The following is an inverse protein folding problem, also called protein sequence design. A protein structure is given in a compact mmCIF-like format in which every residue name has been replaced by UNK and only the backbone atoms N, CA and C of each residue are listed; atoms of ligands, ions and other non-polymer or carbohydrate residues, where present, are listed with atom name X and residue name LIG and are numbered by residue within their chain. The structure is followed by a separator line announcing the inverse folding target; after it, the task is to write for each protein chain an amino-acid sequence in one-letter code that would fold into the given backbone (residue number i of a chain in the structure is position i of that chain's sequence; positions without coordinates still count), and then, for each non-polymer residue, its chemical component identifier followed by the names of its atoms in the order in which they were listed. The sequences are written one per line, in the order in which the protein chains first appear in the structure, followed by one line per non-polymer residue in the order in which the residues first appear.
data_IF_939766174281
#
_entry.id   IF_939766174281
#
_cell.length_a   1.000
_cell.length_b   1.000
_cell.length_c   1.000
_cell.angle_alpha   90.00
_cell.angle_beta   90.00
_cell.angle_gamma   90.00
#
_symmetry.space_group_name_H-M   'P 1'
#
loop_
_entity.id
_entity.type
_entity.pdbx_description
1 polymer ?
#
# COMPACT_ATOMS: atom_id res chain seq x y z
N UNK A 1 -8.14 13.49 9.62
CA UNK A 1 -7.17 12.58 10.03
C UNK A 1 -7.38 12.52 11.59
N UNK A 2 -7.86 13.18 12.88
CA UNK A 2 -7.66 13.43 14.02
C UNK A 2 -8.65 12.37 14.27
N UNK A 3 -10.11 13.46 13.87
CA UNK A 3 -11.55 12.61 14.29
C UNK A 3 -11.36 11.13 13.49
N UNK A 4 -10.66 10.67 12.24
CA UNK A 4 -11.04 9.45 12.04
C UNK A 4 -10.00 8.30 12.53
N UNK A 5 -8.50 8.70 13.08
CA UNK A 5 -8.29 7.82 13.77
C UNK A 5 -8.57 7.23 15.35
N UNK A 6 -9.02 8.95 15.85
CA UNK A 6 -9.23 8.59 17.26
C UNK A 6 -9.26 7.34 18.47
N UNK A 7 -10.55 6.94 17.80
CA UNK A 7 -10.85 5.76 18.77
C UNK A 7 -9.69 4.55 18.51
N UNK A 8 -8.95 4.26 17.57
CA UNK A 8 -8.14 3.36 16.81
C UNK A 8 -6.67 3.31 17.36
N UNK A 9 -6.55 4.79 17.41
CA UNK A 9 -4.75 5.13 18.45
C UNK A 9 -5.26 4.79 19.90
N UNK A 10 -6.51 4.63 20.11
CA UNK A 10 -6.76 4.47 21.88
C UNK A 10 -6.61 2.75 21.91
N UNK A 11 -6.50 2.04 21.29
CA UNK A 11 -6.43 0.02 21.56
C UNK A 11 -5.30 -0.10 20.42
N UNK A 12 -4.43 0.64 19.34
CA UNK A 12 -3.54 0.37 18.72
C UNK A 12 -2.11 1.02 18.53
N UNK A 13 -1.58 0.09 19.62
CA UNK A 13 -0.03 1.32 19.76
C UNK A 13 0.57 1.41 18.72
N UNK A 14 0.59 0.87 17.64
CA UNK A 14 1.74 1.16 16.22
C UNK A 14 0.76 2.01 15.63
N UNK A 15 -0.52 2.31 15.62
CA UNK A 15 -1.41 3.28 14.65
C UNK A 15 -0.78 4.90 15.92
N UNK A 16 -0.92 4.48 17.47
CA UNK A 16 -0.43 5.08 17.95
C UNK A 16 1.08 6.02 18.03
N UNK A 17 1.61 5.25 18.09
CA UNK A 17 2.90 5.91 17.66
C UNK A 17 3.36 6.57 16.58
N UNK A 18 2.74 5.73 14.75
CA UNK A 18 2.81 7.06 14.00
C UNK A 18 1.79 7.78 13.87
N UNK A 19 0.67 7.68 14.88
CA UNK A 19 -0.24 9.78 14.91
C UNK A 19 0.84 10.35 15.70
N UNK A 20 1.67 9.63 17.09
CA UNK A 20 2.30 10.90 17.96
C UNK A 20 3.44 11.58 17.33
N UNK A 21 3.95 10.50 16.25
CA UNK A 21 5.20 11.28 15.20
C UNK A 21 4.23 12.31 14.36
N UNK A 22 2.96 11.96 14.03
CA UNK A 22 2.30 13.52 13.14
C UNK A 22 1.96 14.32 14.03
N UNK A 23 1.50 14.10 15.27
CA UNK A 23 1.14 15.72 16.04
C UNK A 23 2.68 15.98 16.26
N UNK A 24 3.64 15.68 16.56
CA UNK A 24 5.02 16.32 17.13
C UNK A 24 5.36 16.76 15.62
N UNK A 25 5.14 16.59 14.72
CA UNK A 25 5.41 17.33 12.87
C UNK A 25 4.56 18.78 13.12
N UNK A 26 3.42 17.77 13.12
CA UNK A 26 2.25 19.39 13.36
C UNK A 26 2.95 20.64 14.39
N UNK A 27 3.01 20.27 15.75
CA UNK A 27 3.59 20.97 16.81
C UNK A 27 4.82 21.85 16.53
N UNK A 28 5.57 21.25 15.91
CA UNK A 28 6.74 21.82 14.95
C UNK A 28 6.81 23.09 14.00
N UNK A 29 5.43 23.06 13.99
CA UNK A 29 5.30 24.15 12.81
C UNK A 29 4.76 23.35 11.47
N UNK A 30 4.54 22.24 11.18
CA UNK A 30 3.86 21.14 10.07
C UNK A 30 4.71 20.57 8.58
N UNK A 31 4.65 20.14 7.75
CA UNK A 31 4.75 19.13 6.72
C UNK A 31 5.61 20.46 6.38
N UNK A 32 6.39 19.43 5.07
CA UNK A 32 7.28 20.71 4.72
C UNK A 32 6.67 21.02 2.58
N UNK A 33 7.22 21.33 2.01
CA UNK A 33 6.67 22.27 0.96
C UNK A 33 6.45 20.69 0.12
N UNK A 34 7.59 19.86 -0.35
CA UNK A 34 7.69 18.82 -0.94
C UNK A 34 6.78 17.71 -0.51
N UNK A 35 6.16 17.21 -0.96
CA UNK A 35 5.34 15.68 -1.00
C UNK A 35 5.75 15.00 -2.45
N UNK A 36 5.89 13.67 -1.92
CA UNK A 36 5.92 12.68 -2.94
C UNK A 36 5.13 11.11 -2.57
N UNK A 37 4.37 10.67 -3.20
CA UNK A 37 3.53 9.62 -3.07
C UNK A 37 3.68 8.40 -3.77
N UNK A 38 4.21 7.37 -3.57
CA UNK A 38 3.87 6.06 -4.31
C UNK A 38 3.72 4.96 -3.82
N UNK A 39 2.12 5.00 -4.35
CA UNK A 39 0.96 3.92 -3.83
C UNK A 39 0.36 2.99 -5.02
N UNK A 40 -0.56 2.08 -4.47
CA UNK A 40 -0.87 1.15 -5.14
C UNK A 40 -2.38 1.11 -4.80
N UNK A 41 -3.74 1.24 -5.65
CA UNK A 41 -4.83 0.72 -5.20
C UNK A 41 -4.78 -0.36 -6.06
N UNK A 42 -5.56 -1.34 -4.81
CA UNK A 42 -5.91 -2.46 -5.28
C UNK A 42 -7.49 -2.86 -5.09
N UNK A 43 -7.87 -3.54 -6.44
CA UNK A 43 -8.77 -4.24 -6.88
C UNK A 43 -9.33 -5.65 -6.54
N UNK A 44 -10.23 -5.88 -7.25
CA UNK A 44 -11.35 -7.05 -7.16
C UNK A 44 -12.22 -7.07 -8.38
N UNK A 45 -12.75 -7.76 -9.10
CA UNK A 45 -13.97 -7.75 -9.83
C UNK A 45 -15.15 -8.55 -9.84
N UNK A 46 -16.01 -7.80 -8.54
CA UNK A 46 -17.37 -8.46 -7.98
C UNK A 46 -17.94 -8.56 -9.03
N UNK A 47 -18.61 -10.13 -8.53
CA UNK A 47 -19.37 -10.44 -9.70
C UNK A 47 -20.45 -11.58 -8.39
N UNK A 48 -21.73 -10.38 -8.36
CA UNK A 48 -22.70 -11.09 -7.55
C UNK A 48 -23.48 -11.54 -8.40
N UNK A 49 -24.31 -12.77 -8.13
CA UNK A 49 -25.54 -13.55 -9.05
C UNK A 49 -25.42 -12.87 -10.58
N UNK A 50 -26.11 -12.33 -11.23
CA UNK A 50 -26.57 -12.19 -12.43
C UNK A 50 -25.84 -10.51 -13.27
N UNK A 51 -25.83 -9.92 -11.77
CA UNK A 51 -25.03 -8.52 -12.19
C UNK A 51 -24.11 -8.17 -12.68
N UNK A 52 -23.70 -7.70 -13.88
CA UNK A 52 -22.58 -7.09 -14.74
C UNK A 52 -20.91 -7.09 -13.62
N UNK A 53 -19.96 -7.49 -13.84
CA UNK A 53 -19.19 -7.45 -13.25
C UNK A 53 -18.53 -6.04 -12.48
N UNK A 54 -18.27 -5.81 -11.45
CA UNK A 54 -18.05 -4.33 -11.18
C UNK A 54 -16.36 -4.27 -10.21
N UNK A 55 -16.12 -3.42 -10.25
CA UNK A 55 -14.23 -3.25 -9.99
C UNK A 55 -14.67 -2.75 -8.46
N UNK A 56 -14.14 -3.13 -7.63
CA UNK A 56 -14.02 -3.08 -6.13
C UNK A 56 -12.79 -2.94 -6.04
N UNK A 57 -12.42 -1.70 -4.94
CA UNK A 57 -11.38 -1.57 -4.35
C UNK A 57 -11.01 -2.30 -2.75
N UNK A 58 -10.14 -3.58 -3.08
CA UNK A 58 -9.61 -3.81 -1.50
C UNK A 58 -9.15 -3.13 -0.76
N UNK A 59 -7.88 -2.13 -1.25
CA UNK A 59 -7.48 -1.14 -0.30
C UNK A 59 -6.69 -0.48 -1.22
N UNK A 60 -6.22 0.89 -0.13
CA UNK A 60 -4.66 1.81 -0.79
C UNK A 60 -3.38 1.18 0.19
N UNK A 61 -2.63 1.01 -0.76
CA UNK A 61 -1.29 0.83 -0.44
C UNK A 61 -0.54 2.32 -0.72
N UNK A 62 -0.03 3.03 0.43
CA UNK A 62 0.21 4.21 0.60
C UNK A 62 1.87 3.86 1.16
N UNK A 63 2.21 3.18 1.89
CA UNK A 63 3.75 2.84 1.98
C UNK A 63 4.20 2.30 1.34
N UNK A 64 5.56 1.32 1.13
CA UNK A 64 6.58 0.10 0.32
C UNK A 64 5.46 -0.70 -0.60
N UNK A 65 4.80 0.29 -1.39
CA UNK A 65 4.22 -0.13 -2.60
C UNK A 65 5.09 -1.41 -3.47
N UNK A 66 5.05 -2.78 -3.15
CA UNK A 66 6.23 -3.39 -4.42
C UNK A 66 5.47 -3.69 -5.31
N UNK A 67 6.39 -4.68 -5.87
CA UNK A 67 6.12 -5.36 -6.99
C UNK A 67 6.03 -4.79 -8.29
N UNK A 68 6.82 -3.36 -8.11
CA UNK A 68 6.25 -2.39 -9.73
C UNK A 68 7.88 -2.78 -10.19
N UNK A 69 8.93 -3.51 -9.42
CA UNK A 69 10.17 -3.64 -10.42
C UNK A 69 9.79 -5.02 -11.47
N UNK A 70 9.46 -5.60 -10.63
CA UNK A 70 9.26 -6.98 -11.26
C UNK A 70 8.31 -7.39 -12.13
N UNK A 71 6.76 -6.19 -12.18
CA UNK A 71 5.83 -6.81 -12.96
C UNK A 71 6.31 -5.69 -14.47
N UNK A 72 7.14 -5.23 -14.48
CA UNK A 72 7.61 -4.42 -15.80
C UNK A 72 8.08 -5.99 -16.24
N UNK A 73 8.61 -7.16 -15.60
CA UNK A 73 9.57 -8.09 -16.88
C UNK A 73 8.84 -8.76 -16.95
N UNK A 74 7.52 -9.61 -15.91
CA UNK A 74 6.51 -10.18 -16.00
C UNK A 74 5.95 -10.64 -17.91
N UNK A 75 5.66 -9.56 -18.49
CA UNK A 75 5.11 -9.02 -19.19
C UNK A 75 5.66 -10.17 -20.52
N UNK A 76 6.81 -10.05 -21.03
CA UNK A 76 7.84 -11.11 -21.39
C UNK A 76 7.90 -12.27 -21.39
N UNK A 77 7.85 -12.96 -20.45
CA UNK A 77 7.25 -14.26 -19.96
C UNK A 77 5.85 -14.39 -20.37
N UNK A 78 5.11 -13.86 -20.25
CA UNK A 78 3.95 -14.64 -20.85
C UNK A 78 3.81 -14.57 -22.01
N UNK A 79 3.92 -13.09 -22.99
CA UNK A 79 4.46 -13.07 -24.89
C UNK A 79 4.70 -14.81 -25.04
N UNK A 80 6.53 -15.00 -24.43
CA UNK A 80 7.23 -15.89 -25.13
C UNK A 80 6.33 -17.21 -24.30
N UNK A 81 5.49 -17.29 -23.53
CA UNK A 81 4.91 -19.06 -23.22
C UNK A 81 3.62 -18.96 -23.92
N UNK A 82 2.72 -17.62 -24.16
CA UNK A 82 1.70 -17.61 -25.21
C UNK A 82 2.51 -18.02 -26.46
N UNK A 83 3.77 -17.09 -27.36
CA UNK A 83 4.26 -18.07 -28.62
C UNK A 83 4.42 -19.05 -28.92
N UNK A 84 4.83 -19.93 -27.35
CA UNK A 84 5.57 -21.31 -27.60
C UNK A 84 4.15 -22.26 -27.45
N UNK A 85 3.31 -21.90 -27.32
CA UNK A 85 1.65 -21.95 -27.07
C UNK A 85 1.09 -22.21 -28.69
N UNK A 86 1.60 -21.61 -29.72
CA UNK A 86 0.62 -21.22 -30.81
C UNK A 86 -0.12 -19.88 -30.96
N UNK A 87 -0.19 -19.58 -29.40
CA UNK A 87 -0.79 -18.49 -29.15
C UNK A 87 -0.54 -16.79 -29.59
N UNK A 88 -0.28 -16.96 -31.22
CA UNK A 88 0.22 -15.24 -31.28
C UNK A 88 -1.06 -13.84 -31.04
N UNK A 89 -1.80 -14.28 -31.09
CA UNK A 89 -2.82 -13.17 -31.14
C UNK A 89 -2.94 -13.05 -29.77
N UNK A 90 -3.50 -13.81 -29.03
CA UNK A 90 -3.09 -13.23 -27.63
C UNK A 90 -2.14 -13.19 -26.69
N UNK A 91 -1.11 -13.35 -27.32
CA UNK A 91 0.61 -12.30 -27.19
C UNK A 91 0.85 -11.25 -27.02
N UNK A 92 0.00 -10.67 -28.45
CA UNK A 92 -0.26 -9.19 -28.72
C UNK A 92 -0.61 -8.33 -28.12
N UNK A 93 -2.01 -9.00 -26.81
CA UNK A 93 -3.12 -8.66 -26.25
C UNK A 93 -2.05 -8.32 -24.66
N UNK A 94 -1.65 -9.01 -24.45
CA UNK A 94 -0.50 -8.86 -23.52
C UNK A 94 0.28 -7.70 -23.56
N UNK A 95 -0.66 -6.35 -22.34
CA UNK A 95 0.14 -4.93 -22.01
C UNK A 95 1.24 -5.22 -21.93
N UNK A 96 2.61 -3.72 -22.51
CA UNK A 96 3.26 -3.36 -22.08
C UNK A 96 3.37 -2.79 -20.28
N UNK A 97 4.47 -2.84 -19.73
CA UNK A 97 4.40 -2.47 -18.53
C UNK A 97 5.58 -2.07 -18.11
N UNK A 98 5.54 -0.84 -17.22
CA UNK A 98 6.63 -0.38 -16.47
C UNK A 98 6.82 0.24 -15.71
N UNK A 99 6.17 -0.29 -14.79
CA UNK A 99 5.70 0.46 -13.04
C UNK A 99 7.02 1.09 -12.79
N UNK A 100 7.96 0.51 -12.70
CA UNK A 100 9.62 1.25 -12.05
C UNK A 100 9.84 2.11 -12.95
N UNK A 101 9.79 2.93 -14.11
CA UNK A 101 10.44 3.65 -14.75
C UNK A 101 9.18 4.98 -14.29
N UNK A 102 7.99 4.73 -13.86
CA UNK A 102 7.37 6.15 -13.52
C UNK A 102 7.69 6.18 -11.84
N UNK A 103 7.30 5.05 -11.05
CA UNK A 103 7.72 5.35 -10.00
C UNK A 103 9.28 6.08 -9.75
N UNK A 104 10.25 5.37 -10.73
CA UNK A 104 11.50 5.98 -10.52
C UNK A 104 11.64 7.77 -11.21
N UNK A 105 10.38 7.87 -11.72
CA UNK A 105 10.50 9.40 -12.26
C UNK A 105 9.52 10.21 -11.25
N UNK A 106 8.96 9.41 -10.41
CA UNK A 106 7.99 10.43 -9.33
C UNK A 106 9.08 10.53 -8.25
N UNK A 107 10.30 10.20 -7.99
CA UNK A 107 11.34 9.92 -7.09
C UNK A 107 12.44 11.14 -7.54
N UNK A 108 12.83 10.98 -9.18
CA UNK A 108 13.68 11.94 -9.98
C UNK A 108 13.12 13.21 -9.08
N UNK A 109 11.66 13.41 -9.57
CA UNK A 109 11.09 14.90 -9.60
C UNK A 109 11.71 15.15 -8.43
N UNK A 110 11.04 14.89 -6.89
CA UNK A 110 11.01 14.57 -5.69
C UNK A 110 12.63 14.98 -5.35
N UNK A 111 13.99 14.62 -6.15
CA UNK A 111 15.25 14.68 -5.66
C UNK A 111 15.58 16.12 -6.42
N UNK A 112 15.16 16.50 -7.54
CA UNK A 112 15.19 17.27 -8.12
C UNK A 112 14.88 18.84 -7.68
N UNK A 113 13.72 18.98 -7.08
CA UNK A 113 13.08 19.55 -6.45
C UNK A 113 13.56 19.67 -4.98
N UNK A 114 14.40 18.91 -4.41
CA UNK A 114 15.27 18.89 -3.34
C UNK A 114 16.61 20.00 -3.13
N UNK A 115 17.11 19.81 -4.97
CA UNK A 115 17.82 20.25 -5.31
C UNK A 115 19.38 21.01 -4.69
N UNK A 116 19.59 19.27 -3.98
CA UNK A 116 21.18 19.26 -3.96
C UNK A 116 21.62 17.69 -4.80
N UNK A 117 22.65 18.32 -5.95
CA UNK A 117 23.12 17.21 -6.43
C UNK A 117 23.88 16.26 -5.95
N UNK A 118 24.60 16.43 -4.64
CA UNK A 118 24.97 15.87 -3.55
C UNK A 118 24.29 14.93 -2.99
N UNK A 119 23.42 15.23 -2.77
CA UNK A 119 21.86 14.43 -2.16
C UNK A 119 22.04 13.23 -2.35
N UNK A 120 22.19 12.09 -1.60
CA UNK A 120 21.30 10.91 -2.87
C UNK A 120 19.45 10.40 -1.78
N UNK A 121 19.33 9.37 -3.29
CA UNK A 121 17.94 8.79 -2.39
C UNK A 121 18.59 7.43 -1.92
N UNK A 122 17.79 7.35 -0.31
CA UNK A 122 17.59 6.38 0.07
C UNK A 122 16.62 5.71 0.10
N UNK A 123 17.16 4.30 -0.15
CA UNK A 123 16.19 3.23 0.09
C UNK A 123 16.23 2.76 1.28
N UNK A 124 14.87 3.06 2.54
CA UNK A 124 15.08 2.65 3.56
C UNK A 124 14.55 0.88 3.54
N UNK A 125 15.36 -0.30 3.89
CA UNK A 125 15.44 -1.56 3.54
C UNK A 125 15.33 -2.18 4.90
N UNK A 126 14.51 -3.80 4.97
CA UNK A 126 15.35 -4.73 6.18
C UNK A 126 16.32 -4.96 5.85
N UNK A 127 16.97 -5.58 6.79
CA UNK A 127 18.07 -6.19 7.16
C UNK A 127 18.32 -7.59 6.02
N UNK A 128 17.31 -8.39 5.91
CA UNK A 128 17.35 -9.83 5.15
C UNK A 128 15.83 -9.43 4.52
N UNK A 129 16.19 -8.96 2.63
CA UNK A 129 15.00 -8.56 1.97
C UNK A 129 15.02 -9.61 0.63
N UNK A 130 14.00 -10.66 0.46
CA UNK A 130 13.95 -11.43 -0.41
C UNK A 130 13.06 -10.80 -1.77
N UNK A 131 12.90 -9.59 -1.42
CA UNK A 131 12.30 -9.14 -3.11
C UNK A 131 13.26 -8.03 -3.29
N UNK A 132 14.71 -7.79 -2.99
CA UNK A 132 15.28 -6.57 -3.20
C UNK A 132 15.84 -6.29 -5.17
N UNK A 133 15.46 -7.52 -5.63
CA UNK A 133 15.24 -7.40 -7.06
C UNK A 133 14.73 -6.75 -7.87
N UNK A 134 12.91 -6.47 -7.16
CA UNK A 134 12.27 -5.17 -7.18
C UNK A 134 12.72 -4.16 -7.25
N UNK A 135 13.21 -3.66 -6.01
CA UNK A 135 13.77 -2.67 -5.52
C UNK A 135 14.87 -2.24 -6.71
N UNK A 136 15.78 -2.70 -7.17
CA UNK A 136 17.04 -2.76 -7.65
C UNK A 136 16.18 -2.59 -9.07
N UNK A 137 15.11 -2.77 -9.62
CA UNK A 137 14.17 -2.41 -10.93
C UNK A 137 14.45 -0.46 -11.10
N UNK A 138 13.68 0.24 -9.77
CA UNK A 138 13.81 1.55 -9.48
C UNK A 138 15.06 1.93 -9.15
N UNK A 139 16.61 1.12 -8.56
CA UNK A 139 17.56 2.58 -8.57
C UNK A 139 18.09 2.36 -9.88
N UNK A 140 18.06 1.13 -10.78
CA UNK A 140 18.65 1.14 -11.78
C UNK A 140 17.46 2.28 -12.76
N UNK A 141 16.62 2.63 -12.33
CA UNK A 141 15.67 3.72 -13.74
C UNK A 141 16.15 5.08 -12.94
N UNK A 142 16.67 5.11 -11.58
CA UNK A 142 17.19 6.77 -10.89
C UNK A 142 18.96 6.63 -11.57
N UNK A 143 19.60 5.46 -11.92
CA UNK A 143 21.22 5.43 -11.89
C UNK A 143 21.07 5.83 -13.65
N UNK A 144 20.19 5.36 -14.47
CA UNK A 144 20.30 6.23 -15.88
C UNK A 144 19.92 7.44 -16.42
N UNK A 145 19.34 7.98 -14.78
CA UNK A 145 19.32 9.91 -14.61
C UNK A 145 20.16 9.86 -13.81
N UNK A 146 21.68 9.26 -13.63
CA UNK A 146 22.71 9.73 -12.99
C UNK A 146 21.94 10.15 -11.29
N UNK A 147 21.25 9.75 -10.57
CA UNK A 147 20.94 9.84 -9.34
C UNK A 147 21.23 8.71 -8.41
N UNK A 148 22.34 9.04 -7.38
CA UNK A 148 23.09 8.42 -6.86
C UNK A 148 21.62 7.67 -5.83
N UNK A 149 21.93 6.49 -5.37
CA UNK A 149 21.21 5.81 -4.41
C UNK A 149 21.66 5.27 -3.27
N UNK A 150 21.15 5.06 -2.11
CA UNK A 150 21.92 4.23 -0.93
C UNK A 150 21.26 3.46 -0.31
N UNK A 151 21.13 2.45 -0.21
CA UNK A 151 20.73 1.15 1.13
C UNK A 151 20.50 1.06 2.52
N UNK A 152 19.74 1.44 3.62
CA UNK A 152 20.29 1.63 4.94
C UNK A 152 19.12 0.91 5.74
N UNK A 153 19.35 0.06 6.19
CA UNK A 153 18.36 -0.76 7.41
C UNK A 153 18.57 -0.26 8.90
N UNK A 154 18.01 -0.62 9.76
CA UNK A 154 17.44 0.13 11.10
C UNK A 154 18.99 0.49 11.42
N UNK A 155 19.50 -1.05 11.21
CA UNK A 155 20.80 -0.99 11.81
C UNK A 155 22.23 0.16 11.62
N UNK A 156 22.02 0.78 10.58
CA UNK A 156 22.76 1.51 10.27
C UNK A 156 22.47 3.21 10.66
N UNK A 157 21.07 2.74 10.18
CA UNK A 157 20.24 4.67 10.86
C UNK A 157 20.60 4.53 11.97
N UNK A 158 20.34 4.09 12.85
CA UNK A 158 20.35 4.62 14.81
C UNK A 158 21.22 5.03 14.98
N UNK A 159 22.52 4.38 14.11
CA UNK A 159 23.81 4.93 14.65
C UNK A 159 24.09 5.84 14.03
N UNK A 160 24.02 6.40 12.97
CA UNK A 160 24.62 7.51 12.40
C UNK A 160 23.47 8.24 11.97
N UNK A 161 22.38 8.48 11.93
CA UNK A 161 21.22 9.51 11.75
C UNK A 161 21.74 10.43 12.23
N UNK A 162 21.49 11.86 11.48
CA UNK A 162 21.33 13.03 12.47
C UNK A 162 21.00 14.09 10.95
N UNK A 163 20.65 15.12 12.00
CA UNK A 163 20.07 16.85 11.62
C UNK A 163 21.31 17.51 11.81
N UNK A 164 21.12 18.30 10.24
CA UNK A 164 22.36 19.61 10.72
C UNK A 164 21.63 20.85 11.19
N UNK A 165 21.93 22.21 11.62
CA UNK A 165 20.96 23.18 12.04
C UNK A 165 19.72 23.29 10.89
N UNK A 166 20.20 23.18 9.48
CA UNK A 166 18.81 23.25 8.43
C UNK A 166 17.94 22.35 8.68
N UNK A 167 17.82 21.47 9.33
CA UNK A 167 17.74 20.44 9.23
C UNK A 167 17.29 18.96 8.10
N UNK A 168 18.68 19.05 7.59
CA UNK A 168 18.83 18.24 6.49
C UNK A 168 19.33 16.99 7.27
N UNK A 169 18.76 15.61 6.36
CA UNK A 169 19.25 14.54 6.99
C UNK A 169 20.50 14.10 6.26
N UNK A 170 21.28 13.00 7.54
CA UNK A 170 22.76 12.69 7.18
C UNK A 170 22.22 11.65 7.59
N UNK A 171 22.85 9.92 6.89
CA UNK A 171 23.05 8.75 7.50
C UNK A 171 24.20 8.67 6.66
N UNK A 172 25.15 8.21 8.07
CA UNK A 172 26.73 7.62 7.08
C UNK A 172 27.44 8.50 6.15
N UNK A 173 27.35 9.95 7.09
CA UNK A 173 28.46 11.02 6.05
C UNK A 173 27.12 11.38 4.74
N UNK A 174 26.53 10.39 4.07
CA UNK A 174 25.87 11.23 2.93
C UNK A 174 24.18 12.18 3.09
N UNK A 175 24.69 13.10 2.66
CA UNK A 175 22.92 13.73 2.35
C UNK A 175 22.00 13.40 2.12
N UNK A 176 20.89 13.29 2.54
CA UNK A 176 19.73 12.32 2.10
C UNK A 176 18.50 13.35 1.44
N UNK A 177 18.32 13.52 0.40
CA UNK A 177 17.05 14.22 -0.55
C UNK A 177 15.96 13.50 -0.48
N UNK A 178 15.78 12.06 -0.83
CA UNK A 178 14.44 11.52 -0.37
C UNK A 178 14.73 10.16 0.83
N UNK A 179 13.88 9.98 1.40
CA UNK A 179 13.99 8.75 1.94
C UNK A 179 12.61 8.20 1.83
N UNK A 180 12.97 7.32 0.85
CA UNK A 180 11.99 6.00 0.37
C UNK A 180 12.01 4.50 0.91
N UNK A 181 10.48 4.79 1.70
CA UNK A 181 10.22 3.19 2.40
C UNK A 181 9.99 2.25 1.50
N UNK A 182 11.05 0.93 2.07
CA UNK A 182 10.62 -0.14 1.72
C UNK A 182 10.45 -1.03 2.99
N UNK A 183 10.50 -0.23 4.29
CA UNK A 183 10.15 -1.35 5.61
C UNK A 183 9.65 0.00 6.64
N UNK A 184 9.47 -0.70 7.76
CA UNK A 184 8.49 0.61 8.32
C UNK A 184 6.56 0.62 8.26
N UNK A 185 6.62 -0.38 7.72
CA UNK A 185 5.18 -0.47 7.89
C UNK A 185 4.03 -1.62 8.43
N UNK A 186 4.98 -2.32 9.62
CA UNK A 186 4.68 -2.99 10.42
C UNK A 186 5.35 -3.12 11.51
N UNK A 187 4.19 -3.28 13.39
CA UNK A 187 5.30 -2.78 14.54
C UNK A 187 6.60 -3.57 14.37
N UNK A 188 6.54 -4.94 13.91
CA UNK A 188 7.77 -5.71 13.62
C UNK A 188 9.09 -5.59 13.65
N UNK A 189 8.58 -4.17 12.25
CA UNK A 189 10.20 -3.36 11.67
C UNK A 189 10.76 -2.54 12.70
N UNK A 190 9.86 -2.38 14.00
CA UNK A 190 10.22 -0.98 14.97
C UNK A 190 10.74 -2.19 16.22
N UNK A 191 12.17 -2.56 16.31
CA UNK A 191 12.59 -3.51 17.26
C UNK A 191 12.97 -2.83 18.56
N UNK A 192 13.04 -1.45 18.62
CA UNK A 192 13.22 -0.74 19.50
C UNK A 192 13.15 0.77 19.78
N UNK A 193 12.89 1.74 20.45
CA UNK A 193 12.76 2.86 20.50
C UNK A 193 13.53 3.61 20.35
N UNK A 194 14.63 3.69 19.71
CA UNK A 194 15.92 4.24 18.58
C UNK A 194 15.56 4.09 16.93
N UNK A 195 14.66 2.69 16.88
CA UNK A 195 13.94 2.80 15.42
C UNK A 195 12.25 3.83 15.05
N UNK A 196 12.11 4.32 16.36
CA UNK A 196 11.19 5.57 16.90
C UNK A 196 11.63 6.56 16.13
N UNK A 197 12.29 6.55 17.40
CA UNK A 197 13.00 8.35 17.33
C UNK A 197 14.38 8.12 16.23
N UNK A 198 14.59 7.02 15.35
CA UNK A 198 14.72 7.48 13.79
C UNK A 198 13.95 7.71 13.07
N UNK A 199 12.62 7.14 12.91
CA UNK A 199 11.50 7.36 11.82
C UNK A 199 11.28 9.10 12.67
N UNK A 200 10.99 8.81 13.21
CA UNK A 200 10.74 10.79 13.96
C UNK A 200 11.94 11.37 13.07
N UNK A 201 13.17 11.40 13.18
CA UNK A 201 13.72 12.26 12.88
C UNK A 201 14.03 12.30 11.59
N UNK A 202 14.03 11.23 10.43
CA UNK A 202 13.32 11.18 9.52
C UNK A 202 12.52 12.48 8.76
N UNK A 203 11.02 11.73 9.69
CA UNK A 203 10.12 13.06 9.40
C UNK A 203 10.48 14.38 9.67
N UNK A 204 11.18 14.67 10.65
CA UNK A 204 11.74 15.88 11.35
C UNK A 204 12.82 16.76 9.91
N UNK A 205 13.51 15.98 9.27
CA UNK A 205 14.19 16.28 8.37
C UNK A 205 13.55 16.93 6.66
N UNK A 206 14.49 17.74 6.15
CA UNK A 206 14.05 18.33 4.83
C UNK A 206 13.83 17.70 3.90
N UNK A 207 14.33 15.89 3.97
CA UNK A 207 14.12 15.50 3.21
C UNK A 207 12.97 14.88 2.99
N UNK A 208 12.54 14.74 0.82
CA UNK A 208 11.34 14.24 1.42
C UNK A 208 10.73 12.99 1.37
N UNK A 209 9.49 12.38 2.14
CA UNK A 209 9.62 11.16 2.13
C UNK A 209 8.52 10.56 1.86
N UNK A 210 8.88 9.64 1.02
CA UNK A 210 8.08 8.32 0.31
C UNK A 210 7.40 7.30 1.54
N UNK A 211 6.30 6.99 1.48
CA UNK A 211 5.41 8.36 1.97
C UNK A 211 6.12 8.98 3.32
N UNK A 212 5.64 10.62 3.95
CA UNK A 212 5.46 10.81 4.83
C UNK A 212 4.27 10.14 6.16
N UNK A 213 4.45 10.78 7.16
CA UNK A 213 4.22 10.28 8.20
C UNK A 213 2.39 9.96 7.74
N UNK A 214 2.54 11.40 7.14
CA UNK A 214 0.83 11.53 6.86
C UNK A 214 0.06 10.91 5.94
N UNK A 215 0.80 10.52 5.17
CA UNK A 215 0.42 9.59 3.79
C UNK A 215 0.49 8.42 4.08
N UNK A 216 1.57 7.95 5.04
CA UNK A 216 1.17 6.79 5.80
C UNK A 216 -0.06 6.37 6.61
N UNK A 217 -0.55 7.08 7.38
CA UNK A 217 -1.66 7.24 8.06
C UNK A 217 -2.96 7.08 7.07
N UNK A 218 -2.73 7.96 5.74
CA UNK A 218 -4.11 8.01 4.95
C UNK A 218 -4.06 6.38 4.38
N UNK A 219 -3.38 5.59 4.36
CA UNK A 219 -3.48 4.16 4.11
C UNK A 219 -4.26 3.32 4.58
N UNK A 220 -4.38 3.70 5.70
CA UNK A 220 -5.06 2.69 7.10
C UNK A 220 -6.09 2.01 6.86
N UNK A 221 -6.56 0.91 6.92
CA UNK A 221 -8.21 0.20 6.58
C UNK A 221 -9.11 1.39 7.55
N UNK A 222 -8.70 1.74 8.75
CA UNK A 222 -10.62 2.92 9.32
C UNK A 222 -10.16 4.11 8.14
N UNK A 223 -8.88 4.65 7.44
CA UNK A 223 -9.00 5.88 6.71
C UNK A 223 -9.92 5.95 5.41
N UNK A 224 -9.97 4.67 4.93
CA UNK A 224 -10.37 3.61 4.18
C UNK A 224 -12.09 3.39 4.10
N UNK A 225 -12.41 3.15 5.48
CA UNK A 225 -13.64 3.20 5.87
C UNK A 225 -14.49 4.32 5.89
N UNK A 226 -13.61 5.38 6.84
CA UNK A 226 -13.71 6.29 6.57
C UNK A 226 -14.92 7.04 5.43
N UNK A 227 -13.71 6.86 4.97
CA UNK A 227 -13.96 7.71 3.07
C UNK A 227 -15.08 7.55 2.76
N UNK A 228 -15.45 5.94 2.90
CA UNK A 228 -16.48 5.48 2.19
C UNK A 228 -18.15 6.14 3.02
N UNK A 229 -17.84 6.51 4.16
CA UNK A 229 -18.68 7.87 4.42
C UNK A 229 -19.77 8.26 3.65
N UNK A 230 -20.98 8.49 4.08
CA UNK A 230 -21.71 9.55 3.02
C UNK A 230 -21.20 11.01 3.39
N UNK A 231 -20.96 11.75 2.19
CA UNK A 231 -20.71 13.43 2.39
C UNK A 231 -19.24 13.41 2.78
N UNK A 232 -18.18 12.52 3.04
CA UNK A 232 -16.96 12.40 3.39
C UNK A 232 -15.85 12.51 2.15
N UNK A 233 -16.23 12.18 0.97
CA UNK A 233 -15.89 11.99 0.05
C UNK A 233 -15.88 13.56 -0.99
N UNK A 234 -16.66 14.64 -0.48
CA UNK A 234 -17.75 15.00 -1.24
C UNK A 234 -16.64 16.53 -0.39
N UNK A 235 -16.63 16.15 0.66
CA UNK A 235 -15.14 17.52 1.41
C UNK A 235 -14.48 17.48 0.57
N UNK A 236 -13.60 16.66 -0.09
CA UNK A 236 -12.07 16.82 -0.66
C UNK A 236 -12.19 16.86 -2.00
N UNK A 237 -13.08 16.91 -2.37
CA UNK A 237 -13.74 17.21 -4.05
C UNK A 237 -14.75 17.90 -3.83
N UNK A 238 -15.30 19.13 -3.77
CA UNK A 238 -16.70 19.98 -3.16
C UNK A 238 -16.90 20.22 -5.14
N UNK A 239 -16.06 20.72 -5.27
CA UNK A 239 -16.53 21.36 -7.10
C UNK A 239 -16.52 20.03 -7.69
N UNK A 240 -15.86 18.85 -7.57
CA UNK A 240 -15.87 17.32 -8.39
C UNK A 240 -16.79 16.30 -8.27
N UNK A 241 -17.86 16.47 -8.39
CA UNK A 241 -19.17 15.56 -8.08
C UNK A 241 -18.57 13.97 -8.87
N UNK A 242 -18.20 14.44 -9.98
CA UNK A 242 -18.25 13.22 -11.09
C UNK A 242 -16.73 12.04 -10.58
N UNK A 243 -15.69 13.02 -10.05
CA UNK A 243 -14.61 11.88 -9.39
C UNK A 243 -15.22 11.58 -7.74
N UNK A 244 -15.92 12.29 -7.24
CA UNK A 244 -16.53 11.33 -6.16
C UNK A 244 -17.53 10.36 -7.00
N UNK A 245 -18.18 10.33 -7.66
CA UNK A 245 -19.21 9.14 -8.27
C UNK A 245 -17.99 8.13 -8.48
N UNK A 246 -17.18 8.65 -9.09
CA UNK A 246 -16.18 7.54 -9.60
C UNK A 246 -15.15 6.45 -8.41
N UNK A 247 -14.60 6.84 -7.44
CA UNK A 247 -14.31 6.43 -6.29
C UNK A 247 -15.40 5.79 -5.88
N UNK A 248 -16.67 6.18 -5.06
CA UNK A 248 -17.74 5.81 -4.76
C UNK A 248 -18.27 4.69 -5.50
N UNK A 249 -17.82 4.60 -6.56
CA UNK A 249 -18.48 3.39 -7.44
C UNK A 249 -17.32 2.52 -7.35
N UNK A 250 -15.74 2.40 -6.83
CA UNK A 250 -15.07 1.34 -6.56
C UNK A 250 -15.45 0.68 -5.27
N UNK A 251 -16.25 1.65 -4.40
CA UNK A 251 -15.93 1.28 -2.97
C UNK A 251 -17.00 -0.57 -2.31
N UNK A 252 -17.06 -0.66 -1.49
CA UNK A 252 -17.48 -1.63 -1.35
C UNK A 252 -18.69 -1.66 0.09
N UNK A 253 -19.05 -2.29 1.20
CA UNK A 253 -19.77 -1.94 2.24
C UNK A 253 -18.20 -1.86 3.11
N UNK A 254 -17.99 -0.90 3.87
CA UNK A 254 -16.78 -0.55 4.44
C UNK A 254 -17.74 -0.19 5.78
N UNK A 255 -17.52 -0.77 7.19
CA UNK A 255 -18.17 -0.84 8.00
C UNK A 255 -17.29 -0.08 9.41
N UNK A 256 -17.92 0.09 10.63
CA UNK A 256 -17.38 1.05 11.67
C UNK A 256 -17.57 -0.11 12.74
N UNK A 257 -16.48 -0.83 13.71
CA UNK A 257 -16.96 -1.08 14.66
C UNK A 257 -16.86 -0.45 15.62
N UNK A 258 -16.56 0.95 16.12
CA UNK A 258 -16.28 1.94 16.68
C UNK A 258 -17.86 1.85 17.93
N UNK A 259 -17.86 2.01 19.17
CA UNK A 259 -18.49 1.78 20.26
C UNK A 259 -19.79 2.61 19.74
N UNK A 260 -21.19 1.86 19.85
CA UNK A 260 -22.27 2.90 19.49
C UNK A 260 -22.83 2.17 18.48
N UNK A 261 -24.30 2.49 18.32
CA UNK A 261 -25.46 1.68 17.46
C UNK A 261 -24.89 1.38 16.13
N UNK A 262 -24.01 2.40 15.45
CA UNK A 262 -23.22 1.73 14.24
C UNK A 262 -22.57 0.54 14.16
N UNK A 263 -21.75 0.68 14.87
CA UNK A 263 -21.02 -0.83 15.36
C UNK A 263 -21.53 -1.82 15.66
N UNK A 264 -22.51 -1.82 17.20
CA UNK A 264 -23.19 -3.04 17.47
C UNK A 264 -24.13 -3.72 15.98
N UNK A 265 -25.00 -2.93 15.84
CA UNK A 265 -25.35 -3.61 14.39
C UNK A 265 -24.30 -3.85 13.40
N UNK A 266 -23.34 -3.26 13.18
CA UNK A 266 -22.18 -4.01 12.58
C UNK A 266 -21.62 -5.36 12.94
N UNK A 267 -21.57 -5.43 14.11
CA UNK A 267 -21.10 -6.85 14.87
C UNK A 267 -22.30 -7.88 14.91
N UNK A 268 -23.45 -7.63 14.46
CA UNK A 268 -24.71 -8.23 14.87
C UNK A 268 -24.28 -8.67 13.42
N UNK A 269 -24.24 -8.19 12.56
CA UNK A 269 -24.56 -8.57 11.02
C UNK A 269 -22.98 -9.46 11.11
N UNK A 270 -22.09 -9.17 11.42
CA UNK A 270 -20.86 -9.97 11.34
C UNK A 270 -21.03 -11.33 11.46
N UNK A 271 -21.33 -11.32 12.91
CA UNK A 271 -22.01 -12.68 13.57
C UNK A 271 -23.18 -13.69 13.30
N UNK A 272 -23.65 -13.25 12.32
CA UNK A 272 -24.67 -13.18 11.72
C UNK A 272 -24.41 -14.50 10.86
N UNK A 273 -23.76 -13.60 9.53
CA UNK A 273 -22.93 -14.18 8.75
C UNK A 273 -21.48 -13.94 8.18
N UNK A 274 -20.80 -14.43 8.64
CA UNK A 274 -19.11 -13.82 8.59
C UNK A 274 -18.91 -14.46 7.34
N UNK A 275 -19.27 -15.18 6.61
CA UNK A 275 -18.64 -15.89 5.15
C UNK A 275 -18.68 -14.61 4.16
N UNK A 276 -19.76 -13.51 4.56
CA UNK A 276 -20.00 -12.16 4.21
C UNK A 276 -18.88 -11.08 3.97
N UNK A 277 -18.33 -11.18 5.07
CA UNK A 277 -17.37 -10.28 5.36
C UNK A 277 -15.91 -10.84 5.48
N UNK A 278 -15.29 -9.46 5.54
CA UNK A 278 -13.66 -9.54 6.10
C UNK A 278 -13.09 -8.45 7.28
N UNK A 279 -12.71 -8.92 8.36
CA UNK A 279 -12.61 -7.93 9.67
C UNK A 279 -10.63 -8.06 9.12
N UNK A 280 -10.59 -6.75 8.92
CA UNK A 280 -9.37 -5.94 8.68
C UNK A 280 -8.75 -5.38 10.11
N UNK A 281 -7.55 -5.58 10.57
CA UNK A 281 -7.20 -4.62 11.92
C UNK A 281 -5.99 -3.75 11.09
N UNK A 282 -5.82 -2.50 11.67
CA UNK A 282 -5.13 -1.50 11.04
C UNK A 282 -3.32 -1.91 10.58
N UNK A 283 -3.16 -3.24 9.48
CA UNK A 283 -2.15 -3.45 9.16
C UNK A 283 -1.62 -3.73 7.89
N UNK A 284 -0.32 -3.44 7.28
CA UNK A 284 -0.14 -3.95 6.07
C UNK A 284 0.98 -5.16 5.74
N UNK A 285 0.68 -5.21 4.54
CA UNK A 285 1.93 -6.47 3.91
C UNK A 285 1.13 -7.59 3.91
N UNK A 286 0.03 -8.20 3.82
CA UNK A 286 -0.83 -9.35 3.66
C UNK A 286 -0.12 -10.24 5.24
N UNK A 287 -1.59 -11.38 5.20
CA UNK A 287 -1.38 -12.17 6.32
C UNK A 287 -2.17 -11.98 7.40
N UNK A 288 -3.00 -10.65 7.56
CA UNK A 288 -3.54 -9.84 9.23
C UNK A 288 -4.78 -9.98 9.14
N UNK A 289 -5.61 -10.45 7.95
CA UNK A 289 -6.74 -10.34 7.41
C UNK A 289 -7.87 -11.36 8.59
N UNK A 290 -8.78 -11.20 8.92
CA UNK A 290 -9.74 -12.76 9.34
C UNK A 290 -10.75 -12.72 8.72
N UNK A 291 -11.20 -14.05 8.36
CA UNK A 291 -12.50 -14.47 7.55
C UNK A 291 -13.26 -15.50 8.48
N UNK A 292 -14.30 -15.68 7.98
CA UNK A 292 -15.19 -17.07 8.18
C UNK A 292 -15.50 -16.89 10.12
N UNK A 293 -15.25 -18.59 10.34
CA UNK A 293 -15.29 -18.83 12.01
C UNK A 293 -14.73 -18.03 12.71
N UNK A 294 -13.30 -17.46 12.37
CA UNK A 294 -12.37 -16.59 13.47
C UNK A 294 -13.05 -15.33 13.03
N UNK A 295 -13.93 -14.68 12.42
CA UNK A 295 -14.37 -13.58 12.68
C UNK A 295 -15.34 -13.56 13.95
N UNK A 296 -16.41 -14.28 13.90
CA UNK A 296 -17.23 -14.96 15.22
C UNK A 296 -16.33 -14.95 16.32
N UNK A 297 -14.90 -15.78 16.46
CA UNK A 297 -13.79 -15.53 17.62
C UNK A 297 -13.58 -14.43 18.00
N UNK A 298 -13.20 -13.74 17.09
CA UNK A 298 -12.90 -12.20 17.64
C UNK A 298 -13.69 -11.04 18.16
N UNK A 299 -15.01 -11.25 17.67
CA UNK A 299 -15.90 -10.32 17.78
C UNK A 299 -16.81 -10.88 19.07
N UNK A 300 -16.80 -12.18 19.09
CA UNK A 300 -17.61 -12.30 20.42
C UNK A 300 -16.39 -11.95 21.57
N UNK A 301 -15.34 -11.70 21.42
CA UNK A 301 -14.03 -11.35 22.39
C UNK A 301 -14.05 -10.17 23.00
N UNK A 302 -13.90 -9.26 21.63
CA UNK A 302 -14.36 -7.99 21.74
C UNK A 302 -15.27 -7.07 21.71
N UNK A 303 -16.52 -7.80 21.35
CA UNK A 303 -18.21 -7.11 21.00
C UNK A 303 -18.00 -6.39 22.28
N UNK A 304 -18.30 -6.08 23.28
CA UNK A 304 -17.95 -5.53 24.98
C UNK A 304 -16.94 -4.20 25.27
N UNK A 305 -15.67 -4.30 24.08
CA UNK A 305 -14.60 -3.94 24.32
C UNK A 305 -14.86 -2.94 23.45
N UNK A 306 -13.56 -1.43 23.77
CA UNK A 306 -12.92 -0.96 23.38
C UNK A 306 -11.83 -1.10 21.80
N UNK A 307 -12.01 -2.22 22.17
CA UNK A 307 -10.70 -3.30 21.29
C UNK A 307 -11.23 -3.25 20.09
N UNK A 308 -12.40 -3.51 19.92
CA UNK A 308 -13.21 -3.69 18.52
C UNK A 308 -12.89 -2.35 17.48
N UNK A 309 -12.11 -1.01 18.17
CA UNK A 309 -11.97 -0.12 17.58
C UNK A 309 -10.25 -0.12 16.03
N UNK A 310 -10.00 -1.37 17.13
CA UNK A 310 -8.68 -1.13 16.01
C UNK A 310 -9.00 -2.22 14.81
N UNK A 311 -10.03 -2.47 14.68
CA UNK A 311 -10.88 -3.17 13.06
C UNK A 311 -11.66 -2.63 12.35
N UNK A 312 -11.91 -2.82 11.21
CA UNK A 312 -13.06 -2.59 10.36
C UNK A 312 -13.70 -3.69 10.05
N UNK A 313 -14.86 -3.83 9.49
CA UNK A 313 -15.27 -4.83 8.59
C UNK A 313 -15.72 -4.48 7.09
N UNK A 314 -15.36 -5.10 6.20
CA UNK A 314 -15.66 -4.49 4.66
C UNK A 314 -16.28 -6.07 4.27
N UNK A 315 -17.28 -5.88 3.08
CA UNK A 315 -17.65 -6.68 2.44
C UNK A 315 -16.92 -7.44 1.67
N UNK A 316 -16.75 -9.25 1.56
CA UNK A 316 -16.23 -9.59 0.78
C UNK A 316 -16.41 -9.34 -0.69
N UNK A 317 -15.63 -8.85 -1.34
CA UNK A 317 -15.51 -9.23 -2.94
C UNK A 317 -15.51 -10.78 -2.93
N UNK A 318 -16.40 -11.17 -4.10
CA UNK A 318 -16.58 -12.25 -5.07
C UNK A 318 -16.21 -12.51 -6.18
N UNK A 319 -14.88 -12.74 -6.53
CA UNK A 319 -14.91 -12.93 -8.37
C UNK A 319 -14.92 -14.16 -8.35
N UNK A 320 -15.49 -13.94 -10.29
CA UNK A 320 -14.87 -15.44 -10.71
C UNK A 320 -13.77 -15.87 -10.66
N UNK A 321 -13.88 -17.31 -10.37
CA UNK A 321 -12.59 -18.06 -10.52
C UNK A 321 -12.22 -18.13 -11.76
N UNK A 322 -11.16 -18.15 -12.80
CA UNK A 322 -10.58 -18.45 -13.37
C UNK A 322 -9.71 -19.76 -13.28
N UNK A 323 -9.65 -20.52 -13.92
CA UNK A 323 -8.42 -21.74 -13.93
C UNK A 323 -7.33 -20.95 -14.75
N UNK A 324 -5.64 -21.53 -14.07
CA UNK A 324 -4.90 -21.42 -14.32
C UNK A 324 -3.36 -22.05 -13.54
N UNK A 325 -2.28 -22.07 -13.74
CA UNK A 325 -1.12 -22.73 -13.45
C UNK A 325 -0.23 -21.85 -12.48
N UNK A 326 -0.79 -21.92 -11.39
CA UNK A 326 0.55 -21.63 -10.86
C UNK A 326 1.93 -21.67 -10.34
N UNK A 327 2.84 -21.63 -10.41
CA UNK A 327 4.28 -21.64 -10.68
C UNK A 327 5.11 -21.20 -9.27
N UNK A 328 5.61 -22.48 -8.53
CA UNK A 328 6.51 -22.17 -7.38
C UNK A 328 7.32 -22.98 -7.31
N UNK A 329 8.52 -22.38 -6.88
CA UNK A 329 9.69 -23.31 -6.63
C UNK A 329 9.48 -24.17 -5.66
N UNK A 330 9.77 -25.22 -6.05
CA UNK A 330 10.03 -26.41 -5.54
C UNK A 330 8.40 -26.61 -5.53
N UNK A 331 7.17 -26.29 -5.91
CA UNK A 331 6.14 -27.31 -6.02
C UNK A 331 5.50 -27.70 -7.44
N UNK A 332 4.80 -28.94 -7.31
CA UNK A 332 5.02 -29.22 -8.64
C UNK A 332 3.66 -28.89 -9.25
N UNK A 333 3.83 -28.39 -10.83
CA UNK A 333 2.70 -27.60 -11.82
C UNK A 333 1.08 -28.61 -11.70
N UNK A 334 0.33 -27.66 -10.59
CA UNK A 334 -1.05 -28.46 -11.03
C UNK A 334 -1.90 -27.25 -11.43
N UNK A 335 -2.85 -27.36 -12.51
CA UNK A 335 -4.22 -26.69 -12.79
C UNK A 335 -5.10 -26.11 -11.33
N UNK A 336 -5.29 -25.04 -11.42
CA UNK A 336 -5.58 -24.38 -9.76
C UNK A 336 -6.95 -23.27 -10.66
N UNK A 337 -7.87 -23.65 -9.43
CA UNK A 337 -9.20 -22.34 -9.52
C UNK A 337 -8.42 -21.30 -8.88
N UNK A 338 -8.38 -20.49 -9.45
CA UNK A 338 -7.85 -18.49 -9.49
C UNK A 338 -8.40 -17.56 -9.46
N UNK A 339 -8.33 -16.82 -7.91
CA UNK A 339 -8.85 -15.03 -8.29
C UNK A 339 -7.69 -14.24 -8.63
N UNK A 340 -7.62 -13.08 -9.03
CA UNK A 340 -7.17 -12.26 -9.50
C UNK A 340 -7.37 -11.11 -8.42
N UNK A 341 -6.39 -9.76 -8.38
CA UNK A 341 -6.23 -8.90 -7.77
C UNK A 341 -5.19 -8.11 -8.22
N UNK A 342 -5.94 -6.68 -9.07
CA UNK A 342 -5.50 -5.80 -10.11
C UNK A 342 -5.34 -4.73 -9.14
N UNK A 343 -3.85 -4.73 -8.69
CA UNK A 343 -3.27 -3.31 -8.45
C UNK A 343 -2.88 -1.91 -9.38
N UNK A 344 -2.85 -0.79 -9.04
CA UNK A 344 -2.83 0.26 -9.98
C UNK A 344 -1.78 1.00 -9.28
N UNK A 345 -0.65 1.27 -10.00
CA UNK A 345 0.18 2.06 -9.40
C UNK A 345 0.17 3.57 -9.77
N UNK A 346 -0.12 4.63 -8.58
CA UNK A 346 -0.46 5.98 -8.71
C UNK A 346 1.11 6.48 -8.29
N UNK A 347 1.55 7.84 -8.98
CA UNK A 347 2.81 8.07 -8.57
C UNK A 347 2.91 10.22 -8.81
N UNK A 348 2.55 10.82 -7.90
CA UNK A 348 2.36 11.74 -7.46
C UNK A 348 3.67 12.69 -6.98
N UNK A 349 3.89 13.99 -7.43
CA UNK A 349 4.53 14.88 -6.38
C UNK A 349 4.37 15.96 -6.63
N UNK A 350 3.95 16.79 -5.58
CA UNK A 350 3.49 18.04 -4.79
C UNK A 350 4.41 19.27 -4.60
N UNK A 351 4.61 20.30 -4.37
CA UNK A 351 4.92 21.20 -4.10
C UNK A 351 3.95 22.62 -3.11
N UNK A 352 3.80 22.73 -2.05
CA UNK A 352 3.26 23.50 -1.25
C UNK A 352 1.70 23.05 -1.69
N UNK A 353 0.80 23.86 -2.39
CA UNK A 353 -0.27 23.02 -3.51
C UNK A 353 -0.29 22.93 -4.61
N UNK A 354 0.97 23.16 -4.89
CA UNK A 354 0.66 22.58 -6.76
C UNK A 354 1.07 21.51 -7.03
N UNK A 355 0.11 20.67 -7.63
CA UNK A 355 0.62 19.47 -7.99
C UNK A 355 1.33 19.05 -8.92
N UNK A 356 2.45 19.11 -9.07
CA UNK A 356 3.70 18.68 -10.46
C UNK A 356 3.36 17.26 -10.75
N UNK A 357 3.42 16.95 -10.92
CA UNK A 357 3.40 15.03 -11.09
C UNK A 357 2.12 14.37 -10.69
N UNK A 358 1.05 13.98 -11.40
CA UNK A 358 -0.10 12.71 -10.61
C UNK A 358 -0.43 11.98 -12.06
N UNK A 359 0.21 11.03 -12.24
CA UNK A 359 0.02 9.99 -13.35
C UNK A 359 0.04 8.67 -12.64
N UNK A 360 -0.46 7.59 -13.44
CA UNK A 360 -1.02 5.96 -13.69
C UNK A 360 0.23 5.92 -14.25
N UNK A 361 1.46 4.72 -13.45
CA UNK A 361 2.37 4.72 -14.04
C UNK A 361 2.61 3.07 -14.67
N UNK A 362 1.70 2.38 -13.62
CA UNK A 362 1.56 0.59 -14.88
C UNK A 362 0.92 0.48 -13.52
N UNK A 363 0.53 -1.62 -13.83
CA UNK A 363 -0.40 -1.95 -12.74
C UNK A 363 0.63 -3.33 -12.29
N UNK A 364 -0.17 -3.94 -11.81
CA UNK A 364 0.46 -5.43 -11.00
C UNK A 364 -1.01 -6.38 -10.91
N UNK A 365 -1.06 -7.56 -11.95
CA UNK A 365 -1.38 -8.33 -11.58
C UNK A 365 -1.25 -9.49 -10.17
N UNK A 366 -2.08 -9.70 -9.38
CA UNK A 366 -1.94 -10.89 -8.51
C UNK A 366 -2.57 -12.02 -8.47
N UNK A 367 -2.38 -13.12 -8.33
CA UNK A 367 -3.53 -14.37 -8.80
C UNK A 367 -2.91 -15.31 -7.56
N UNK A 368 -3.86 -15.88 -6.91
CA UNK A 368 -3.81 -16.64 -6.30
C UNK A 368 -4.64 -17.95 -5.87
N UNK A 369 -4.86 -19.27 -5.47
CA UNK A 369 -5.84 -20.66 -5.26
C UNK A 369 -6.97 -19.61 -4.83
N UNK A 370 -8.34 -19.92 -5.00
CA UNK A 370 -9.38 -19.62 -4.87
C UNK A 370 -9.67 -20.25 -3.37
N UNK A 371 -9.06 -21.08 -2.97
CA UNK A 371 -9.02 -21.47 -1.67
C UNK A 371 -8.88 -21.04 -0.67
N UNK A 372 -7.43 -19.91 -0.99
CA UNK A 372 -6.77 -18.90 0.09
C UNK A 372 -7.70 -17.54 0.18
N UNK A 373 -8.42 -17.72 1.97
CA UNK A 373 -8.66 -16.58 1.79
C UNK A 373 -8.10 -15.39 1.68
N UNK A 374 -6.69 -15.07 2.75
CA UNK A 374 -5.90 -14.18 2.15
C UNK A 374 -4.81 -13.95 1.51
N UNK A 375 -4.34 -13.38 0.85
CA UNK A 375 -2.99 -13.32 -0.17
C UNK A 375 -1.60 -12.54 -0.15
N UNK A 376 -1.40 -11.97 -1.18
CA UNK A 376 0.23 -11.14 -0.70
C UNK A 376 1.20 -12.58 -1.49
N UNK A 377 1.91 -11.68 -2.36
CA UNK A 377 3.39 -12.76 -2.99
C UNK A 377 4.19 -12.98 -2.15
N UNK A 378 4.84 -11.35 -1.34
CA UNK A 378 5.55 -11.96 0.05
C UNK A 378 5.22 -12.69 0.74
N UNK A 379 4.08 -13.18 1.09
CA UNK A 379 3.40 -13.67 2.19
C UNK A 379 3.48 -15.16 1.59
N UNK A 380 4.12 -15.42 0.37
CA UNK A 380 4.19 -16.78 -0.28
C UNK A 380 2.35 -17.27 -1.04
N UNK A 381 1.34 -16.52 -0.51
CA UNK A 381 0.34 -16.84 -1.19
C UNK A 381 -0.11 -16.71 -2.33
N UNK A 382 0.25 -15.57 -3.27
CA UNK A 382 0.03 -15.38 -4.51
C UNK A 382 1.32 -15.31 -5.23
N UNK A 383 1.02 -15.33 -6.81
CA UNK A 383 2.01 -15.14 -7.53
C UNK A 383 1.78 -14.09 -8.61
N UNK A 384 2.82 -13.12 -9.21
CA UNK A 384 2.53 -12.40 -10.19
C UNK A 384 2.07 -12.85 -11.17
N UNK A 385 1.03 -12.02 -12.06
CA UNK A 385 0.71 -12.11 -13.41
C UNK A 385 0.53 -11.31 -14.40
N UNK A 386 0.04 -11.30 -15.39
CA UNK A 386 -0.24 -9.73 -16.55
C UNK A 386 -2.01 -9.90 -16.82
N UNK A 387 -2.79 -8.86 -16.37
CA UNK A 387 -3.85 -8.89 -17.45
C UNK A 387 -3.82 -9.41 -18.71
N UNK A 388 -4.69 -9.98 -19.24
CA UNK A 388 -4.98 -10.59 -20.89
C UNK A 388 -6.44 -9.66 -20.97
N UNK A 389 -6.05 -8.68 -21.77
CA UNK A 389 -7.17 -7.99 -21.82
C UNK A 389 -8.14 -9.12 -23.09
N UNK A 390 -9.89 -9.23 -22.37
CA UNK A 390 -10.21 -9.96 -23.31
C UNK A 390 -11.74 -8.93 -24.01
#
# INVERSE_FOLDING_TARGET
LSQSVFSTIEVDDFSARLFKIHQQILNEGGSRSIVLGLNRSDYMLDKRGDQPPSLKQIEINTIAASFGGLSSRTPDVHRRVLKMADRLEESRRILDNNPAAGLAKAIAKAWELYGSERAVVMFFVEEVQRNVFDQRCIERELWKRNIPTSRKGFDDICKTIRLDQDKRLFVGGDEIAVVYFRNGYMPQNYFSEQCWEARLTMERSVAVKCPDIVSHLVGTKKVQQVLAKPGVLERFFPDQPQVVEQIRATFTGLYSLDMGPEGDRTIAMALAEPDRFVLKPQREGGGNNIYGSEIVRVLEKVKDSSERTAYILMDKINPAPVQNYLLRRDTPLAVSSCISELGVFGAYVRQGKDLLMNECVGHLLRTKSSEHSDGGVAAGVAVLDNPLLV
#
